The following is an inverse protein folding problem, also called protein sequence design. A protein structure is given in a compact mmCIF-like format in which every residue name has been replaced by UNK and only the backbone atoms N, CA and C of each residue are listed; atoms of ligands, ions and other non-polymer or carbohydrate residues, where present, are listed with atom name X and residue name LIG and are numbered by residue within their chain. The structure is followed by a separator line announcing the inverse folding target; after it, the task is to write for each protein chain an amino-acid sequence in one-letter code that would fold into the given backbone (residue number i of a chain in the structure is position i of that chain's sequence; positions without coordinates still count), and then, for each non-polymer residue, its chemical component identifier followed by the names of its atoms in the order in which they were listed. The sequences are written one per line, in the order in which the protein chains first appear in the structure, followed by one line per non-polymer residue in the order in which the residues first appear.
data_IF_929323203038
#
_entry.id   IF_929323203038
#
_cell.length_a   1.000
_cell.length_b   1.000
_cell.length_c   1.000
_cell.angle_alpha   90.00
_cell.angle_beta   90.00
_cell.angle_gamma   90.00
#
_symmetry.space_group_name_H-M   'P 1'
#
loop_
_entity.id
_entity.type
_entity.pdbx_description
1 polymer ?
#
# COMPACT_ATOMS: atom_id res chain seq x y z
N UNK A 1 15.86 -22.18 6.21
CA UNK A 1 14.80 -21.84 5.32
C UNK A 1 14.13 -21.09 5.66
N UNK A 2 13.39 -21.07 6.63
CA UNK A 2 11.89 -20.25 6.78
C UNK A 2 12.61 -18.91 6.88
N UNK A 3 13.82 -18.13 6.91
CA UNK A 3 14.13 -16.98 7.10
C UNK A 3 14.35 -16.73 5.97
N UNK A 4 14.79 -17.56 4.65
CA UNK A 4 15.00 -16.65 3.45
C UNK A 4 13.85 -16.88 2.68
N UNK A 5 12.55 -18.10 3.10
CA UNK A 5 11.05 -17.82 2.18
C UNK A 5 10.54 -16.61 2.63
N UNK A 6 10.94 -15.84 4.12
CA UNK A 6 9.95 -14.03 4.50
C UNK A 6 10.79 -13.24 3.90
N UNK A 7 12.43 -13.45 3.65
CA UNK A 7 12.76 -12.26 2.87
C UNK A 7 12.52 -12.05 1.49
N UNK A 8 12.35 -13.48 0.84
CA UNK A 8 12.03 -13.34 -0.55
C UNK A 8 10.52 -12.77 -0.42
N UNK A 9 9.63 -12.88 0.44
CA UNK A 9 8.18 -12.28 0.26
C UNK A 9 8.00 -10.97 0.57
N UNK A 10 9.09 -10.31 1.34
CA UNK A 10 9.30 -8.73 1.62
C UNK A 10 9.97 -8.22 0.48
N UNK A 11 10.82 -8.98 -0.30
CA UNK A 11 11.13 -8.94 -1.83
C UNK A 11 10.50 -8.40 -2.91
N UNK A 12 9.30 -9.36 -3.26
CA UNK A 12 8.12 -9.67 -3.71
C UNK A 12 7.32 -8.38 -3.48
N UNK A 13 6.94 -8.33 -2.49
CA UNK A 13 6.25 -7.52 -2.08
C UNK A 13 6.81 -5.79 -2.99
N UNK A 14 8.15 -5.50 -2.64
CA UNK A 14 8.76 -4.51 -2.63
C UNK A 14 8.66 -4.40 -4.24
N UNK A 15 9.12 -5.62 -5.21
CA UNK A 15 8.65 -5.52 -6.28
C UNK A 15 7.36 -4.96 -6.87
N UNK A 16 6.48 -5.69 -6.68
CA UNK A 16 5.12 -5.22 -6.99
C UNK A 16 4.64 -3.86 -6.63
N UNK A 17 5.17 -3.36 -5.54
CA UNK A 17 4.93 -1.83 -5.24
C UNK A 17 6.04 -0.71 -6.10
N UNK A 18 6.69 -1.25 -6.52
CA UNK A 18 7.72 -0.73 -7.00
C UNK A 18 6.91 -1.00 -8.69
N UNK A 19 6.61 -1.78 -8.78
CA UNK A 19 5.79 -1.85 -10.35
C UNK A 19 4.20 -0.92 -10.59
N UNK A 20 3.91 -1.39 -8.96
CA UNK A 20 2.77 -0.24 -9.12
C UNK A 20 2.90 1.57 -9.14
N UNK A 21 4.07 1.53 -9.01
CA UNK A 21 4.47 3.30 -8.64
C UNK A 21 4.80 3.01 -10.13
N UNK A 22 5.29 2.74 -11.14
CA UNK A 22 6.06 2.84 -12.26
C UNK A 22 4.55 2.70 -13.53
N UNK A 23 3.76 2.31 -13.01
CA UNK A 23 2.22 2.00 -13.61
C UNK A 23 1.41 3.12 -13.79
N UNK A 24 1.35 3.72 -11.90
CA UNK A 24 0.53 5.19 -11.70
C UNK A 24 1.02 5.95 -12.15
N UNK A 25 2.46 6.13 -12.08
CA UNK A 25 3.17 7.64 -12.07
C UNK A 25 3.09 8.35 -13.71
N UNK A 26 3.28 6.74 -14.71
CA UNK A 26 3.52 6.78 -15.91
C UNK A 26 2.29 6.37 -16.70
N UNK A 27 2.26 5.47 -16.36
CA UNK A 27 0.91 4.91 -17.49
C UNK A 27 0.01 4.99 -17.34
N UNK A 28 -0.63 5.77 -16.22
CA UNK A 28 -1.74 5.60 -15.95
C UNK A 28 -2.30 7.84 -15.53
N UNK A 29 -0.64 8.06 -15.98
CA UNK A 29 -0.72 9.78 -15.38
C UNK A 29 -2.03 10.33 -15.87
N UNK A 30 -2.97 9.96 -16.85
CA UNK A 30 -4.04 10.46 -17.47
C UNK A 30 -4.87 10.55 -16.70
N UNK A 31 -5.41 9.18 -15.79
CA UNK A 31 -6.49 9.09 -14.88
C UNK A 31 -6.63 9.77 -13.66
N UNK A 32 -5.29 10.19 -13.37
CA UNK A 32 -5.50 11.37 -12.14
C UNK A 32 -4.38 12.37 -12.32
N UNK A 33 -3.66 12.87 -13.13
CA UNK A 33 -2.78 13.94 -13.61
C UNK A 33 -1.72 14.76 -12.16
N UNK A 34 -1.69 13.55 -11.40
CA UNK A 34 -0.78 13.98 -9.89
C UNK A 34 0.49 13.03 -10.09
N UNK A 35 1.41 13.87 -10.19
CA UNK A 35 2.83 13.30 -10.13
C UNK A 35 3.54 13.02 -8.60
N UNK A 36 2.85 13.89 -7.80
CA UNK A 36 3.07 13.67 -6.29
C UNK A 36 2.67 12.90 -5.52
N UNK A 37 1.29 12.95 -5.33
CA UNK A 37 0.44 11.62 -4.90
C UNK A 37 1.47 10.53 -4.98
N UNK A 38 1.17 9.59 -5.99
CA UNK A 38 1.82 8.60 -6.62
C UNK A 38 3.02 8.46 -5.84
N UNK A 39 4.39 8.83 -5.50
CA UNK A 39 5.52 9.47 -4.99
C UNK A 39 5.45 9.26 -3.64
N UNK A 40 4.48 9.81 -2.94
CA UNK A 40 4.30 10.06 -1.54
C UNK A 40 4.02 8.44 -1.01
N UNK A 41 2.87 8.15 -1.65
CA UNK A 41 2.30 6.76 -0.93
C UNK A 41 3.74 5.62 -1.08
N UNK A 42 4.16 5.77 -2.69
CA UNK A 42 5.50 4.92 -2.88
C UNK A 42 6.62 5.26 -1.91
N UNK A 43 6.87 5.74 -1.43
CA UNK A 43 8.17 6.71 -0.61
C UNK A 43 7.56 6.11 0.62
N UNK A 44 6.20 6.02 1.10
CA UNK A 44 5.76 5.74 2.70
C UNK A 44 5.37 3.99 2.49
N UNK A 45 4.95 3.36 1.24
CA UNK A 45 4.85 1.69 1.09
C UNK A 45 6.69 1.28 0.92
N UNK A 46 7.66 2.15 0.96
CA UNK A 46 8.49 1.34 1.21
C UNK A 46 9.18 1.54 2.54
N UNK A 47 9.04 2.10 3.14
CA UNK A 47 9.06 2.54 4.57
C UNK A 47 8.54 1.87 5.56
N UNK A 48 7.08 1.47 5.57
CA UNK A 48 6.87 0.24 5.92
C UNK A 48 7.22 -1.17 5.51
N UNK A 49 7.30 -1.16 4.17
CA UNK A 49 7.81 -2.46 3.94
C UNK A 49 8.99 -2.76 4.58
N UNK A 50 9.62 -1.80 4.69
CA UNK A 50 11.55 -1.64 5.10
C UNK A 50 11.83 -2.29 6.76
N UNK A 51 10.35 -1.59 7.80
CA UNK A 51 10.16 -1.75 8.59
C UNK A 51 9.68 -3.11 9.07
N UNK A 52 8.85 -3.58 8.03
CA UNK A 52 7.84 -4.91 8.21
C UNK A 52 9.14 -6.26 7.72
N UNK A 53 9.93 -5.51 7.21
CA UNK A 53 11.78 -6.03 7.03
C UNK A 53 12.15 -6.90 8.08
N UNK A 54 12.46 -6.05 8.99
CA UNK A 54 13.41 -5.99 10.53
C UNK A 54 12.18 -6.37 11.39
N UNK A 55 10.95 -6.30 11.05
CA UNK A 55 10.15 -6.81 12.40
C UNK A 55 9.10 -8.35 11.69
N UNK A 56 10.11 -8.31 10.66
CA UNK A 56 9.56 -10.09 9.90
C UNK A 56 8.17 -10.22 9.65
N UNK A 57 7.56 -9.14 9.53
CA UNK A 57 6.09 -8.52 9.29
C UNK A 57 5.82 -9.15 8.13
N UNK A 58 5.75 -10.03 7.82
CA UNK A 58 5.26 -10.47 6.13
C UNK A 58 3.91 -10.04 6.06
N UNK A 59 3.04 -10.17 6.72
CA UNK A 59 1.56 -9.78 6.35
C UNK A 59 1.59 -7.97 5.91
N UNK A 60 1.81 -7.30 6.82
CA UNK A 60 2.35 -5.95 6.59
C UNK A 60 3.13 -5.60 5.10
N UNK A 61 4.25 -6.55 4.83
CA UNK A 61 4.82 -6.00 3.50
C UNK A 61 3.82 -6.43 2.18
N UNK A 62 2.90 -7.42 2.38
CA UNK A 62 1.98 -8.18 1.46
C UNK A 62 0.92 -7.07 1.05
N UNK A 63 0.43 -6.77 1.96
CA UNK A 63 -0.94 -5.98 1.84
C UNK A 63 -0.20 -4.20 1.78
N UNK A 64 0.71 -3.66 2.15
CA UNK A 64 0.73 -2.12 2.00
C UNK A 64 1.49 -2.66 0.29
N UNK A 65 1.94 -3.34 -0.87
CA UNK A 65 2.05 -3.37 -1.66
C UNK A 65 0.53 -3.50 -2.82
N UNK A 66 -0.33 -4.68 -2.15
CA UNK A 66 -1.76 -4.52 -2.31
C UNK A 66 -2.37 -3.59 -2.18
N UNK A 67 -2.67 -3.07 -0.51
CA UNK A 67 -3.15 -1.66 -0.98
C UNK A 67 -2.73 -0.27 -2.18
N UNK A 68 -1.31 -0.13 -2.27
CA UNK A 68 -1.43 0.58 -3.18
C UNK A 68 -1.81 0.36 -4.94
N UNK A 69 -2.12 -1.01 -4.95
CA UNK A 69 -3.05 -1.05 -6.57
C UNK A 69 -4.38 -1.17 -5.78
N UNK A 70 -4.90 -1.61 -5.05
CA UNK A 70 -6.09 -1.82 -4.93
C UNK A 70 -6.55 -0.21 -4.68
N UNK A 71 -5.86 0.44 -3.84
CA UNK A 71 -6.06 1.99 -3.89
C UNK A 71 -6.21 3.02 -4.90
N UNK A 72 -5.32 2.62 -5.24
CA UNK A 72 -5.71 3.43 -6.43
C UNK A 72 -6.76 2.56 -7.89
N UNK A 73 -6.97 1.66 -7.87
CA UNK A 73 -8.26 0.86 -8.75
C UNK A 73 -9.09 1.50 -7.73
N UNK A 74 -9.68 1.18 -6.46
CA UNK A 74 -10.70 1.79 -6.42
C UNK A 74 -10.70 3.64 -6.27
N UNK A 75 -9.94 4.62 -6.27
CA UNK A 75 -10.02 5.62 -6.33
C UNK A 75 -10.38 5.83 -7.76
N UNK A 76 -9.67 5.15 -8.99
CA UNK A 76 -9.72 5.42 -10.76
C UNK A 76 -11.44 4.60 -10.94
N UNK A 77 -12.34 3.86 -10.15
CA UNK A 77 -13.54 3.53 -10.18
C UNK A 77 -14.46 4.75 -9.73
N UNK A 78 -13.85 4.92 -8.08
CA UNK A 78 -14.90 5.71 -7.35
C UNK A 78 -14.68 7.25 -7.39
N UNK A 79 -13.90 7.95 -8.12
CA UNK A 79 -13.09 9.23 -8.41
C UNK A 79 -15.12 9.75 -8.72
N UNK A 80 -15.11 11.27 -8.34
CA UNK A 80 -15.58 12.67 -8.94
C UNK A 80 -14.97 13.21 -8.69
N UNK A 81 -15.34 14.54 -9.84
CA UNK A 81 -14.66 15.59 -10.26
C UNK A 81 -15.47 16.43 -9.29
N UNK A 82 -15.00 17.58 -8.97
CA UNK A 82 -15.88 18.68 -8.49
C UNK A 82 -14.87 20.20 -8.25
N UNK A 83 -15.40 21.11 -7.93
CA UNK A 83 -15.24 22.32 -8.03
C UNK A 83 -14.83 23.00 -7.07
N UNK A 84 -13.35 23.76 -6.76
CA UNK A 84 -12.53 24.51 -5.39
C UNK A 84 -13.90 25.93 -5.51
N UNK A 85 -13.41 26.44 -4.30
CA UNK A 85 -14.35 28.03 -4.22
C UNK A 85 -13.76 28.79 -5.46
N UNK A 86 -12.40 28.51 -5.64
CA UNK A 86 -11.84 29.69 -7.14
C UNK A 86 -12.05 29.07 -8.01
N UNK A 87 -12.98 27.92 -8.58
CA UNK A 87 -13.31 27.76 -9.55
C UNK A 87 -11.80 26.64 -10.43
N UNK A 88 -11.20 26.05 -9.45
CA UNK A 88 -10.22 25.16 -10.25
C UNK A 88 -11.13 23.91 -9.83
N UNK A 89 -10.64 22.83 -10.49
CA UNK A 89 -11.47 21.72 -11.16
C UNK A 89 -10.35 20.65 -10.37
N UNK A 90 -11.31 20.08 -9.51
CA UNK A 90 -10.95 19.35 -8.17
C UNK A 90 -11.54 17.56 -8.44
N UNK A 91 -10.65 16.72 -8.04
CA UNK A 91 -11.05 15.28 -8.15
C UNK A 91 -10.65 14.91 -6.29
N UNK A 92 -11.27 13.81 -6.76
CA UNK A 92 -10.81 13.25 -4.79
C UNK A 92 -10.33 11.73 -4.99
N UNK A 93 -9.85 10.74 -6.00
CA UNK A 93 -9.50 9.92 -6.24
C UNK A 93 -7.86 9.81 -5.55
N UNK A 94 -7.13 11.06 -4.99
CA UNK A 94 -6.33 11.18 -3.96
C UNK A 94 -6.52 10.70 -2.74
N UNK A 95 -8.26 11.31 -2.65
CA UNK A 95 -8.84 10.68 -0.96
C UNK A 95 -8.63 9.07 -1.26
N UNK A 96 -9.67 8.82 -2.03
CA UNK A 96 -9.69 6.88 -1.88
C UNK A 96 -8.76 6.52 -1.56
N UNK A 97 -7.32 6.91 -2.67
CA UNK A 97 -6.49 6.06 -2.67
C UNK A 97 -5.86 6.02 -1.02
N UNK A 98 -5.44 7.51 -0.89
CA UNK A 98 -4.92 7.23 0.60
C UNK A 98 -5.66 6.70 2.05
N UNK A 99 -6.56 7.23 2.02
CA UNK A 99 -7.74 6.61 2.68
C UNK A 99 -7.31 4.54 3.02
N UNK A 100 -8.27 3.85 1.21
CA UNK A 100 -7.69 2.45 1.05
C UNK A 100 -6.54 2.08 1.57
N UNK A 101 -5.59 3.29 1.37
CA UNK A 101 -3.61 2.51 1.86
C UNK A 101 -3.61 2.65 3.17
N UNK A 102 -3.96 3.45 3.76
CA UNK A 102 -3.85 3.53 5.17
C UNK A 102 -4.65 2.61 6.24
N UNK A 103 -5.95 2.45 5.33
CA UNK A 103 -7.12 1.22 6.22
C UNK A 103 -6.35 0.07 6.05
N UNK A 104 -5.76 -0.69 4.60
CA UNK A 104 -4.71 -1.93 4.34
C UNK A 104 -3.88 -1.80 5.62
N UNK A 105 -2.82 -1.26 5.59
CA UNK A 105 -1.67 -0.96 6.29
C UNK A 105 -2.18 -1.62 7.76
N UNK A 106 -3.05 -0.83 8.47
CA UNK A 106 -3.56 -0.33 9.71
C UNK A 106 -4.01 -1.89 10.01
N UNK A 107 -4.74 -2.49 9.00
CA UNK A 107 -5.48 -4.20 9.01
C UNK A 107 -4.14 -4.83 8.67
N UNK A 108 -3.32 -4.84 8.29
CA UNK A 108 -2.33 -5.90 8.47
C UNK A 108 -1.31 -5.72 9.56
N UNK A 109 -1.21 -4.51 10.04
CA UNK A 109 -0.31 -4.48 11.16
C UNK A 109 -1.24 -5.06 12.53
N UNK A 110 -2.61 -4.90 12.41
CA UNK A 110 -3.49 -5.80 13.14
C UNK A 110 -3.35 -7.13 13.03
N UNK A 111 -3.52 -7.87 12.14
CA UNK A 111 -3.33 -9.17 11.75
C UNK A 111 -2.11 -9.69 12.09
N UNK A 112 -1.06 -9.29 11.27
CA UNK A 112 0.34 -9.45 12.13
C UNK A 112 0.78 -9.28 13.77
N UNK A 113 -0.10 -8.63 14.36
CA UNK A 113 0.37 -8.68 15.98
C UNK A 113 -0.97 -9.96 16.53
N UNK A 114 -2.12 -10.10 16.15
CA UNK A 114 -2.69 -11.34 15.99
C UNK A 114 -2.35 -13.01 15.53
N UNK A 115 -1.58 -13.13 14.48
CA UNK A 115 -0.72 -14.16 14.46
C UNK A 115 0.42 -14.42 15.28
N UNK A 116 0.78 -13.11 15.83
CA UNK A 116 2.03 -13.66 16.41
C UNK A 116 1.74 -13.57 18.10
N UNK A 117 0.22 -13.14 18.37
CA UNK A 117 -0.05 -13.76 20.03
C UNK A 117 -0.44 -15.25 20.01
N UNK A 118 -1.11 -16.04 18.81
CA UNK A 118 -1.69 -17.20 18.42
C UNK A 118 -0.13 -17.87 18.21
N UNK A 119 0.48 -17.71 18.12
CA UNK A 119 2.08 -18.45 17.76
C UNK A 119 2.62 -18.78 19.45
N UNK A 120 2.71 -17.39 20.17
CA UNK A 120 2.77 -17.41 21.50
C UNK A 120 1.99 -18.24 22.69
N UNK A 121 0.88 -18.69 22.20
CA UNK A 121 -0.02 -19.60 23.11
C UNK A 121 0.08 -20.88 22.59
N UNK A 122 0.27 -21.02 21.21
CA UNK A 122 0.68 -22.37 21.22
C UNK A 122 1.46 -22.86 20.21
N UNK A 123 2.92 -23.34 20.90
CA UNK A 123 3.96 -23.16 20.39
C UNK A 123 4.23 -24.49 19.85
N UNK A 124 3.44 -25.31 20.05
CA UNK A 124 3.40 -26.88 19.41
C UNK A 124 2.96 -27.11 17.48
N UNK A 125 2.28 -25.74 16.95
CA UNK A 125 1.70 -25.56 15.50
C UNK A 125 3.09 -24.90 15.18
#
# INVERSE_FOLDING_TARGET
MKNKKNAIVHLVSFGILCAGFVLTRYIFFDIHGMKQLPLILFLCGIAVIGIAFLAKAKQVSVLTALAYIIGFTAGAIFQTDGVDAGGGRTNNLWIIWTVVFVCFIVAAVIMEIIAARKKKSNPET
#
